data_IF_204607099263
#
_entry.id   IF_204607099263
#
_cell.length_a   1.000
_cell.length_b   1.000
_cell.length_c   1.000
_cell.angle_alpha   90.00
_cell.angle_beta   90.00
_cell.angle_gamma   90.00
#
_symmetry.space_group_name_H-M   'P 1'
#
loop_
_entity.id
_entity.type
_entity.pdbx_description
1 polymer ?
#
# COMPACT_ATOMS: atom_id res chain seq x y z
N UNK A 1 4.46 14.92 6.34
CA UNK A 1 4.20 13.27 7.66
C UNK A 1 5.69 13.05 8.10
N UNK A 2 6.21 13.88 8.05
CA UNK A 2 7.53 13.77 8.91
C UNK A 2 8.05 14.24 10.12
N UNK A 3 7.36 15.37 10.72
CA UNK A 3 7.72 15.40 11.68
C UNK A 3 7.46 15.16 13.29
N UNK A 4 6.66 13.94 13.28
CA UNK A 4 6.45 12.94 14.50
C UNK A 4 6.79 11.32 14.35
N UNK A 5 7.76 10.33 14.72
CA UNK A 5 7.40 9.34 14.68
C UNK A 5 5.79 8.40 15.63
N UNK A 6 5.47 8.29 14.30
CA UNK A 6 4.01 7.08 14.65
C UNK A 6 4.22 5.94 15.79
N UNK A 7 3.18 6.13 16.66
CA UNK A 7 3.08 5.11 17.44
C UNK A 7 2.39 3.47 16.59
N UNK A 8 2.70 2.53 16.40
CA UNK A 8 2.33 1.71 15.76
C UNK A 8 1.62 0.75 16.51
N UNK A 9 0.70 1.44 17.16
CA UNK A 9 -0.12 0.63 17.82
C UNK A 9 -1.44 1.18 17.80
N UNK A 10 -1.43 2.66 17.57
CA UNK A 10 -2.45 4.11 17.14
C UNK A 10 -2.80 3.36 15.99
N UNK A 11 -4.31 3.67 15.00
CA UNK A 11 -4.95 3.64 14.45
C UNK A 11 -3.79 4.03 13.20
N UNK A 12 -3.41 5.32 13.10
CA UNK A 12 -2.79 5.68 11.84
C UNK A 12 -1.41 4.99 11.46
N UNK A 13 -0.81 4.32 13.09
CA UNK A 13 0.87 3.39 12.66
C UNK A 13 0.52 2.40 12.15
N UNK A 14 -0.86 1.90 12.63
CA UNK A 14 -1.59 0.02 11.92
C UNK A 14 -1.61 0.84 10.23
N UNK A 15 -2.55 1.41 9.91
CA UNK A 15 -2.44 2.00 8.56
C UNK A 15 -1.18 2.10 7.65
N UNK A 16 -1.02 2.81 8.12
CA UNK A 16 0.95 3.35 7.54
C UNK A 16 1.70 2.65 7.59
N UNK A 17 2.29 1.64 8.58
CA UNK A 17 2.66 0.21 8.55
C UNK A 17 2.29 -0.45 7.77
N UNK A 18 0.52 -0.72 7.49
CA UNK A 18 -0.07 -1.72 6.69
C UNK A 18 0.87 -1.05 5.13
N UNK A 19 0.50 -0.09 4.73
CA UNK A 19 0.66 0.54 3.69
C UNK A 19 2.54 0.28 2.98
N UNK A 20 3.09 0.91 4.03
CA UNK A 20 4.63 0.57 4.12
C UNK A 20 4.93 -1.03 3.63
N UNK A 21 4.43 -2.26 4.35
CA UNK A 21 4.87 -3.01 4.10
C UNK A 21 3.93 -3.84 3.04
N UNK A 22 2.79 -3.73 2.36
CA UNK A 22 2.43 -3.54 1.12
C UNK A 22 2.82 -3.10 0.16
N UNK A 23 3.40 -1.79 -0.15
CA UNK A 23 4.24 -1.21 -1.14
C UNK A 23 5.74 -2.54 -1.20
N UNK A 24 6.17 -2.41 -0.46
CA UNK A 24 7.67 -3.11 -0.10
C UNK A 24 7.13 -4.58 -0.89
N UNK A 25 6.14 -4.92 -0.38
CA UNK A 25 5.75 -6.40 -1.02
C UNK A 25 5.94 -6.56 -2.89
N UNK A 26 5.34 -5.58 -2.65
CA UNK A 26 4.63 -5.29 -4.89
C UNK A 26 6.24 -5.17 -4.99
N UNK A 27 6.55 -3.93 -4.34
CA UNK A 27 7.88 -3.84 -5.55
C UNK A 27 8.83 -4.93 -5.80
N UNK A 28 8.76 -6.19 -4.71
CA UNK A 28 9.66 -7.18 -4.81
C UNK A 28 9.01 -8.02 -5.50
N UNK A 29 7.77 -8.23 -5.79
CA UNK A 29 7.11 -9.14 -6.74
C UNK A 29 5.82 -9.00 -7.55
N UNK A 30 6.39 -7.18 -8.14
CA UNK A 30 5.33 -6.80 -9.21
C UNK A 30 4.34 -7.66 -9.84
N UNK A 31 4.18 -8.98 -10.28
CA UNK A 31 3.33 -9.71 -10.53
C UNK A 31 2.17 -10.18 -9.42
N UNK A 32 2.67 -10.17 -8.64
CA UNK A 32 1.37 -10.23 -7.43
C UNK A 32 0.17 -9.50 -7.45
N UNK A 33 0.47 -7.75 -8.34
CA UNK A 33 -0.35 -7.11 -8.19
C UNK A 33 -2.12 -7.55 -8.48
N UNK A 34 -1.72 -8.64 -9.82
CA UNK A 34 -3.44 -9.41 -10.13
C UNK A 34 -4.00 -9.83 -9.50
N UNK A 35 -3.41 -11.00 -7.93
CA UNK A 35 -3.85 -10.94 -7.07
C UNK A 35 -4.35 -10.10 -5.85
N UNK A 36 -3.98 -9.18 -5.84
CA UNK A 36 -4.26 -8.13 -4.70
C UNK A 36 -5.52 -7.22 -4.85
N UNK A 37 -5.66 -6.94 -6.24
CA UNK A 37 -7.25 -6.17 -6.72
C UNK A 37 -8.28 -7.33 -6.76
N UNK A 38 -8.97 -7.28 -5.38
CA UNK A 38 -10.08 -8.15 -5.56
C UNK A 38 -10.97 -7.08 -6.02
N UNK A 39 -12.02 -7.47 -6.91
CA UNK A 39 -12.94 -7.20 -7.40
C UNK A 39 -14.12 -7.15 -6.21
N UNK A 40 -15.04 -6.47 -5.75
CA UNK A 40 -16.26 -6.66 -5.07
C UNK A 40 -17.58 -6.80 -6.41
N UNK A 41 -18.56 -7.62 -6.66
CA UNK A 41 -19.38 -7.87 -7.20
C UNK A 41 -19.42 -7.95 -8.56
N UNK A 42 -20.29 -7.52 -9.76
CA UNK A 42 -20.66 -7.93 -10.98
C UNK A 42 -19.60 -7.07 -12.05
N UNK A 43 -18.36 -6.20 -11.74
CA UNK A 43 -18.14 -5.99 -12.83
C UNK A 43 -17.43 -6.61 -13.76
N UNK A 44 -16.98 -5.97 -15.24
CA UNK A 44 -16.84 -7.07 -16.67
C UNK A 44 -15.21 -7.35 -15.95
N UNK A 45 -14.67 -8.68 -16.76
CA UNK A 45 -13.84 -8.46 -16.39
C UNK A 45 -12.61 -8.32 -17.38
N UNK A 46 -12.98 -7.44 -18.45
CA UNK A 46 -12.12 -6.72 -19.68
C UNK A 46 -11.70 -5.74 -19.29
N UNK A 47 -11.50 -5.31 -17.91
CA UNK A 47 -10.53 -4.29 -17.48
C UNK A 47 -9.65 -4.43 -16.35
N UNK A 48 -9.42 -5.90 -16.06
CA UNK A 48 -9.09 -6.04 -15.02
C UNK A 48 -7.13 -5.90 -15.09
N UNK A 49 -6.76 -6.11 -16.34
CA UNK A 49 -4.94 -5.41 -16.48
C UNK A 49 -5.23 -3.93 -15.98
N UNK A 50 -6.21 -3.39 -16.40
CA UNK A 50 -6.10 -1.44 -16.17
C UNK A 50 -6.24 -1.58 -14.57
N UNK A 51 -7.06 -1.96 -13.91
CA UNK A 51 -7.09 -1.75 -12.64
C UNK A 51 -5.68 -2.42 -11.79
N UNK A 52 -5.32 -3.10 -12.46
CA UNK A 52 -3.85 -4.02 -11.97
C UNK A 52 -3.35 -2.88 -12.09
N UNK A 53 -2.93 -2.38 -13.05
CA UNK A 53 -1.70 -0.91 -13.10
C UNK A 53 -2.47 0.04 -12.45
N UNK A 54 -3.41 0.46 -12.30
CA UNK A 54 -3.73 1.73 -11.44
C UNK A 54 -3.46 1.41 -10.04
N UNK A 55 -3.49 -0.20 -9.48
CA UNK A 55 -3.16 -0.44 -8.59
C UNK A 55 -1.56 -0.22 -8.21
N UNK A 56 -0.98 -0.66 -9.09
CA UNK A 56 0.55 -0.84 -9.22
C UNK A 56 1.37 0.11 -8.84
N UNK A 57 0.61 1.40 -9.81
CA UNK A 57 0.84 3.31 -9.97
C UNK A 57 0.98 3.61 -8.54
N UNK A 58 -0.20 3.29 -7.97
CA UNK A 58 -0.96 4.39 -7.13
C UNK A 58 0.02 3.89 -5.69
N UNK A 59 0.71 2.41 -5.59
CA UNK A 59 0.77 2.13 -4.51
C UNK A 59 2.71 2.46 -4.69
N UNK A 60 3.12 2.13 -5.90
CA UNK A 60 4.23 3.29 -6.33
C UNK A 60 4.42 4.85 -5.53
N UNK A 61 2.98 5.76 -5.75
CA UNK A 61 3.21 6.63 -5.31
C UNK A 61 3.09 6.59 -3.91
N UNK A 62 2.27 5.80 -3.11
CA UNK A 62 2.04 5.99 -1.50
C UNK A 62 3.77 5.52 -0.87
N UNK A 63 4.57 4.75 -1.53
CA UNK A 63 5.46 4.06 -1.34
C UNK A 63 6.50 5.68 -1.46
N UNK A 64 6.55 6.87 -2.30
CA UNK A 64 7.37 7.25 -2.50
C UNK A 64 6.73 8.51 -1.15
N UNK A 65 5.30 8.67 -0.98
CA UNK A 65 5.00 9.67 -0.08
C UNK A 65 5.37 9.57 1.23
N UNK A 66 5.76 8.32 1.53
CA UNK A 66 6.08 7.20 2.71
C UNK A 66 7.79 7.73 2.87
N UNK A 67 8.01 7.76 1.83
CA UNK A 67 9.94 7.98 2.39
C UNK A 67 10.08 8.60 3.32
N UNK A 68 10.83 8.44 4.56
CA UNK A 68 11.41 9.12 5.62
C UNK A 68 9.65 9.55 6.80
N UNK A 69 9.12 8.88 6.96
CA UNK A 69 7.86 8.68 7.51
C UNK A 69 8.32 7.54 8.69
N UNK A 70 8.36 7.34 9.92
CA UNK A 70 8.64 6.23 10.63
C UNK A 70 7.67 6.15 11.44
N UNK A 71 7.47 4.61 11.98
CA UNK A 71 6.86 4.16 12.87
C UNK A 71 7.15 3.23 13.55
N UNK A 72 7.38 3.00 15.16
CA UNK A 72 7.66 2.63 15.99
C UNK A 72 6.77 1.92 16.96
N UNK A 73 6.91 0.84 18.05
CA UNK A 73 6.60 0.60 18.97
C UNK A 73 6.46 1.52 19.69
N UNK A 74 5.59 2.47 20.47
CA UNK A 74 5.48 2.95 21.37
C UNK A 74 5.94 2.52 23.05
N UNK A 75 6.93 2.74 23.42
CA UNK A 75 7.28 2.50 25.06
C UNK A 75 6.20 2.73 25.81
#
# INVERSE_FOLDING_TARGET
LHANVLDSRSADGKNIRSFMFAAENLRRAPAKARYLVQKPGPLQLEDLDDYVDVYRRGMAEVSKILRGVRVAHGR
#
